data_IF_879874435205
#
_entry.id   IF_879874435205
#
_cell.length_a   1.000
_cell.length_b   1.000
_cell.length_c   1.000
_cell.angle_alpha   90.00
_cell.angle_beta   90.00
_cell.angle_gamma   90.00
#
_symmetry.space_group_name_H-M   'P 1'
#
loop_
_entity.id
_entity.type
_entity.pdbx_description
1 polymer ?
#
# COMPACT_ATOMS: atom_id res chain seq x y z
N UNK A 1 -17.31 -28.19 -18.06
CA UNK A 1 -15.82 -29.09 -17.34
C UNK A 1 -14.63 -28.73 -17.70
N UNK A 2 -14.02 -28.62 -16.85
CA UNK A 2 -12.60 -27.79 -16.85
C UNK A 2 -12.17 -26.62 -16.56
N UNK A 3 -12.62 -25.96 -15.77
CA UNK A 3 -12.50 -24.90 -14.61
C UNK A 3 -11.53 -24.93 -13.92
N UNK A 4 -10.34 -25.83 -13.69
CA UNK A 4 -9.23 -26.20 -13.33
C UNK A 4 -7.70 -25.21 -14.04
N UNK A 5 -7.78 -24.23 -13.13
CA UNK A 5 -6.75 -23.38 -13.09
C UNK A 5 -5.54 -23.97 -13.04
N UNK A 6 -4.25 -24.50 -14.78
CA UNK A 6 -3.34 -25.01 -14.28
C UNK A 6 -2.09 -23.71 -13.74
N UNK A 7 -1.40 -24.41 -12.86
CA UNK A 7 -0.86 -23.66 -11.56
C UNK A 7 0.72 -23.97 -11.87
N UNK A 8 0.81 -24.93 -12.90
CA UNK A 8 2.18 -25.42 -12.85
C UNK A 8 3.34 -25.36 -14.56
N UNK A 9 4.06 -24.86 -14.91
CA UNK A 9 4.44 -25.31 -16.61
C UNK A 9 3.95 -26.97 -17.01
N UNK A 10 4.21 -27.69 -15.60
CA UNK A 10 4.00 -29.20 -15.59
C UNK A 10 2.51 -29.79 -15.93
N UNK A 11 1.96 -28.60 -15.78
CA UNK A 11 0.06 -29.08 -15.29
C UNK A 11 -0.08 -30.16 -17.05
N UNK A 12 -0.52 -31.50 -17.01
CA UNK A 12 -1.28 -31.96 -18.22
C UNK A 12 -2.26 -31.52 -18.43
N UNK A 13 -2.09 -31.26 -20.11
CA UNK A 13 -3.63 -31.04 -20.43
C UNK A 13 -3.91 -32.44 -21.39
N UNK A 14 -5.51 -32.60 -21.77
CA UNK A 14 -5.34 -33.67 -22.36
C UNK A 14 -6.26 -32.87 -24.18
N UNK A 15 -5.73 -33.68 -25.17
CA UNK A 15 -6.19 -33.00 -26.01
C UNK A 15 -7.75 -32.75 -26.16
N UNK A 16 -8.70 -33.20 -25.68
CA UNK A 16 -10.07 -32.46 -25.64
C UNK A 16 -10.41 -31.40 -24.69
N UNK A 17 -9.22 -30.99 -23.80
CA UNK A 17 -9.23 -29.92 -22.53
C UNK A 17 -9.68 -28.52 -23.59
N UNK A 18 -9.94 -27.50 -23.14
CA UNK A 18 -10.08 -26.33 -23.84
C UNK A 18 -9.21 -25.69 -22.54
N UNK A 19 -8.20 -25.11 -23.52
CA UNK A 19 -7.07 -24.16 -22.59
C UNK A 19 -7.72 -22.83 -23.28
N UNK A 20 -8.03 -22.09 -22.04
CA UNK A 20 -8.31 -20.78 -22.06
C UNK A 20 -6.84 -20.09 -21.65
N UNK A 21 -6.72 -18.94 -21.44
CA UNK A 21 -5.60 -18.28 -21.03
C UNK A 21 -6.30 -17.14 -20.15
N UNK A 22 -6.12 -17.38 -18.68
CA UNK A 22 -6.72 -16.77 -17.73
C UNK A 22 -6.38 -14.73 -18.30
N UNK A 23 -7.12 -14.49 -18.25
CA UNK A 23 -7.23 -12.58 -18.08
C UNK A 23 -5.72 -12.22 -17.23
N UNK A 24 -4.94 -11.74 -17.72
CA UNK A 24 -3.88 -11.65 -17.39
C UNK A 24 -4.08 -9.94 -15.82
N UNK A 25 -3.47 -9.98 -15.04
CA UNK A 25 -3.93 -9.25 -13.64
C UNK A 25 -3.52 -8.65 -14.04
N UNK A 26 -3.99 -6.77 -13.71
CA UNK A 26 -3.47 -5.55 -14.56
C UNK A 26 -2.43 -5.62 -13.42
N UNK A 27 -2.36 -5.85 -12.35
CA UNK A 27 -1.70 -5.67 -11.20
C UNK A 27 -1.15 -6.89 -10.79
N UNK A 28 0.24 -6.73 -9.97
CA UNK A 28 0.96 -8.40 -9.58
C UNK A 28 0.46 -8.83 -8.35
N UNK A 29 -0.92 -7.52 -7.82
CA UNK A 29 -1.35 -8.41 -6.41
C UNK A 29 -2.86 -7.38 -6.36
N UNK A 30 -4.00 -7.43 -5.71
CA UNK A 30 -4.91 -6.82 -5.66
C UNK A 30 -4.43 -5.60 -4.82
N UNK A 31 -3.56 -5.58 -4.17
CA UNK A 31 -3.33 -3.93 -3.76
C UNK A 31 -3.00 -3.11 -4.56
N UNK A 32 -2.35 -3.13 -5.96
CA UNK A 32 -2.63 -2.51 -6.66
C UNK A 32 -4.02 -1.45 -7.11
N UNK A 33 -4.70 -2.63 -7.03
CA UNK A 33 -6.44 -2.09 -7.20
C UNK A 33 -6.62 -0.90 -6.17
N UNK A 34 -6.28 -1.41 -4.70
CA UNK A 34 -6.71 -0.68 -3.63
C UNK A 34 -6.03 0.94 -3.69
N UNK A 35 -4.54 1.00 -4.06
CA UNK A 35 -3.82 2.29 -4.97
C UNK A 35 -4.37 3.12 -6.15
N UNK A 36 -4.66 2.38 -7.47
CA UNK A 36 -5.73 2.56 -7.98
C UNK A 36 -6.63 3.28 -7.82
N UNK A 37 -7.57 3.05 -7.03
CA UNK A 37 -8.75 3.48 -6.95
C UNK A 37 -8.50 4.91 -5.82
N UNK A 38 -7.25 4.68 -4.79
CA UNK A 38 -7.66 5.86 -4.35
C UNK A 38 -6.59 7.05 -5.26
N UNK A 39 -5.93 6.89 -5.86
CA UNK A 39 -5.08 7.92 -7.36
C UNK A 39 -6.39 8.31 -8.13
N UNK A 40 -7.47 7.81 -8.49
CA UNK A 40 -8.48 8.82 -9.12
C UNK A 40 -9.31 9.37 -8.12
N UNK A 41 -9.58 8.42 -6.81
CA UNK A 41 -10.74 9.23 -6.16
C UNK A 41 -10.06 10.74 -5.70
N UNK A 42 -8.76 10.19 -5.07
CA UNK A 42 -8.19 12.14 -4.89
C UNK A 42 -7.33 12.52 -5.68
N UNK A 43 -7.18 12.29 -7.24
CA UNK A 43 -7.54 12.95 -8.28
C UNK A 43 -5.51 13.21 -8.13
N UNK A 44 -4.77 12.15 -7.63
CA UNK A 44 -3.29 12.13 -6.89
C UNK A 44 -2.61 12.10 -8.39
N UNK A 45 -1.56 12.85 -8.70
CA UNK A 45 -0.87 12.40 -10.01
C UNK A 45 0.41 12.29 -9.85
N UNK A 46 0.86 11.04 -10.06
CA UNK A 46 2.18 10.19 -9.74
C UNK A 46 2.82 10.28 -11.35
N UNK A 47 2.54 10.93 -12.34
CA UNK A 47 3.43 10.97 -13.43
C UNK A 47 4.18 12.25 -13.50
N UNK A 48 5.49 11.24 -13.68
CA UNK A 48 7.33 12.24 -13.35
C UNK A 48 7.48 12.10 -12.13
N UNK A 49 6.58 11.91 -10.88
CA UNK A 49 6.95 11.49 -9.70
C UNK A 49 7.93 10.15 -9.06
N UNK A 50 8.88 10.63 -8.32
CA UNK A 50 9.80 9.63 -7.67
C UNK A 50 8.53 9.23 -6.43
N UNK A 51 8.87 7.91 -6.10
CA UNK A 51 7.62 7.79 -4.73
C UNK A 51 8.37 6.77 -3.81
N UNK A 52 7.83 6.45 -2.91
CA UNK A 52 7.97 5.80 -1.63
C UNK A 52 6.94 4.64 -1.59
N UNK A 53 6.95 3.27 -1.65
CA UNK A 53 5.92 2.12 -1.21
C UNK A 53 6.26 1.77 0.32
N UNK A 54 5.94 2.22 0.85
CA UNK A 54 6.23 1.22 2.30
C UNK A 54 5.42 0.25 2.56
N UNK A 55 5.42 -0.96 3.06
CA UNK A 55 5.01 -2.00 3.02
C UNK A 55 5.08 -2.76 1.52
N UNK A 56 5.50 -2.46 0.77
CA UNK A 56 5.40 -2.91 -0.38
C UNK A 56 4.91 -4.32 -1.02
N UNK A 57 5.41 -5.71 0.18
CA UNK A 57 5.20 -7.08 0.04
C UNK A 57 5.16 -7.70 -1.61
N UNK A 58 4.44 -8.10 -2.38
CA UNK A 58 4.37 -8.51 -3.69
C UNK A 58 4.54 -7.49 -4.86
N UNK A 59 4.28 -6.28 -4.14
CA UNK A 59 4.72 -5.21 -5.01
C UNK A 59 3.50 -4.48 -5.49
N UNK A 60 2.50 -4.55 -5.13
CA UNK A 60 0.81 -4.48 -5.83
C UNK A 60 1.02 -2.68 -5.76
N UNK A 61 1.29 -1.84 -4.94
CA UNK A 61 0.98 -0.55 -4.95
C UNK A 61 2.45 0.18 -5.80
N UNK A 62 3.54 -0.41 -5.66
CA UNK A 62 4.47 -0.82 -6.36
C UNK A 62 4.49 -0.54 -8.34
N UNK A 63 3.83 -1.97 -8.45
CA UNK A 63 3.20 -1.55 -9.53
C UNK A 63 2.21 -0.23 -10.45
N UNK A 64 0.99 -0.40 -9.53
CA UNK A 64 0.36 0.10 -9.43
C UNK A 64 0.86 2.37 -9.87
N UNK A 65 1.93 2.74 -9.14
CA UNK A 65 2.56 3.64 -9.29
C UNK A 65 3.29 3.55 -10.42
N UNK A 66 4.31 2.62 -10.82
CA UNK A 66 4.99 2.45 -11.96
C UNK A 66 4.23 2.86 -14.06
N UNK A 67 2.88 1.53 -13.03
CA UNK A 67 1.84 1.93 -14.51
C UNK A 67 1.13 3.60 -14.83
N UNK A 68 0.91 4.05 -13.06
CA UNK A 68 0.48 5.85 -13.31
C UNK A 68 1.98 6.56 -13.72
N UNK A 69 3.01 5.86 -14.16
CA UNK A 69 4.16 6.80 -14.70
C UNK A 69 4.90 7.48 -13.68
N UNK A 70 5.30 6.98 -12.88
CA UNK A 70 6.00 7.13 -11.38
C UNK A 70 7.63 6.88 -12.41
N UNK A 71 8.53 7.91 -12.28
CA UNK A 71 9.94 7.38 -12.40
C UNK A 71 10.83 6.47 -11.43
N UNK A 72 10.69 6.70 -10.84
CA UNK A 72 11.22 5.86 -9.36
C UNK A 72 9.84 5.35 -8.53
N UNK A 73 10.57 3.98 -7.80
CA UNK A 73 9.79 4.18 -6.50
C UNK A 73 10.75 2.83 -5.92
N UNK A 74 10.66 3.57 -4.81
CA UNK A 74 11.47 2.91 -3.38
C UNK A 74 10.54 2.00 -2.60
N UNK A 75 11.00 0.31 -3.06
CA UNK A 75 10.09 -0.75 -2.29
C UNK A 75 10.20 -1.09 -1.14
N UNK A 76 9.74 -0.53 0.29
CA UNK A 76 10.35 -0.79 1.22
C UNK A 76 9.53 -1.76 2.15
N UNK A 77 10.44 -2.96 2.67
CA UNK A 77 9.54 -4.34 3.44
C UNK A 77 10.21 -4.54 4.34
N UNK A 78 9.62 -5.15 5.60
CA UNK A 78 10.52 -5.84 6.36
C UNK A 78 10.91 -7.55 5.82
N UNK A 79 9.82 -7.86 4.71
CA UNK A 79 10.64 -8.95 4.40
C UNK A 79 11.11 -9.27 3.38
N UNK A 80 11.60 -10.57 2.95
CA UNK A 80 12.53 -10.77 2.12
C UNK A 80 12.15 -11.55 0.50
N UNK A 81 12.31 -11.03 -0.64
CA UNK A 81 12.03 -12.06 -1.57
C UNK A 81 10.42 -11.79 -1.77
N UNK A 82 9.87 -11.08 -1.36
CA UNK A 82 8.49 -10.91 -1.37
C UNK A 82 8.06 -10.29 -2.82
N UNK A 83 8.81 -9.42 -3.11
CA UNK A 83 8.53 -8.11 -4.26
C UNK A 83 8.28 -9.26 -5.99
N UNK A 84 7.45 -9.14 -5.93
CA UNK A 84 7.38 -9.59 -7.85
C UNK A 84 8.49 -9.34 -8.96
N UNK A 85 9.24 -10.60 -9.78
CA UNK A 85 9.97 -10.75 -9.95
C UNK A 85 10.19 -9.61 -11.39
N UNK A 86 9.00 -9.35 -11.94
CA UNK A 86 9.02 -8.85 -13.11
C UNK A 86 9.47 -6.95 -12.23
N UNK A 87 9.07 -6.56 -11.22
CA UNK A 87 9.34 -5.35 -10.55
C UNK A 87 10.74 -5.16 -10.00
N UNK A 88 11.18 -6.53 -9.68
CA UNK A 88 12.78 -6.34 -9.20
C UNK A 88 13.47 -6.21 -10.54
N UNK A 89 13.19 -6.58 -11.60
CA UNK A 89 13.81 -6.24 -12.98
C UNK A 89 13.67 -4.88 -13.46
N UNK A 90 13.02 -3.87 -13.07
CA UNK A 90 12.47 -2.70 -13.15
C UNK A 90 13.29 -1.70 -13.13
N UNK A 91 14.10 -0.98 -13.96
CA UNK A 91 15.47 -0.39 -14.05
C UNK A 91 15.03 0.91 -12.74
N UNK A 92 13.40 1.50 -12.77
CA UNK A 92 12.89 2.60 -11.81
C UNK A 92 12.92 1.86 -10.88
N UNK A 93 13.04 0.76 -10.38
CA UNK A 93 12.39 0.10 -8.67
C UNK A 93 13.76 0.15 -7.83
N UNK A 94 13.91 0.36 -6.89
CA UNK A 94 15.02 0.19 -6.06
C UNK A 94 14.12 -0.64 -4.40
N UNK A 95 15.06 -1.57 -4.67
CA UNK A 95 14.36 -2.77 -3.72
C UNK A 95 14.90 -2.50 -2.36
N UNK A 96 14.13 -2.38 -1.08
CA UNK A 96 14.74 -1.84 0.00
C UNK A 96 14.19 -2.99 1.17
N UNK A 97 14.35 -4.27 1.42
CA UNK A 97 14.30 -5.14 1.92
C UNK A 97 14.48 -5.15 3.27
N UNK A 98 14.11 -6.00 4.18
CA UNK A 98 14.78 -6.61 6.14
C UNK A 98 14.37 -5.15 6.22
N UNK A 99 13.93 -3.93 5.85
CA UNK A 99 13.69 -2.63 6.43
C UNK A 99 12.82 -2.42 6.86
N UNK A 100 12.43 -1.82 8.34
CA UNK A 100 10.90 -1.47 9.10
C UNK A 100 10.52 -0.26 8.56
N UNK A 101 9.67 0.07 8.09
CA UNK A 101 9.08 1.71 7.78
C UNK A 101 8.72 2.39 8.39
N UNK A 102 9.08 2.00 10.04
CA UNK A 102 8.99 2.44 11.13
C UNK A 102 9.94 3.20 11.50
N UNK A 103 11.45 2.87 11.10
CA UNK A 103 12.64 3.01 11.43
C UNK A 103 13.10 3.63 10.42
N UNK A 104 12.60 3.41 9.13
CA UNK A 104 13.59 4.32 8.04
C UNK A 104 13.76 5.90 8.09
N UNK A 105 15.06 6.14 7.78
CA UNK A 105 15.66 7.17 7.40
C UNK A 105 15.94 7.76 6.23
N UNK A 106 16.40 9.23 5.76
CA UNK A 106 16.92 9.07 4.53
C UNK A 106 18.46 8.51 4.18
N UNK A 107 19.17 8.57 5.39
CA UNK A 107 20.50 7.40 5.63
C UNK A 107 20.16 5.94 4.63
N UNK A 108 19.23 5.48 3.82
CA UNK A 108 19.08 4.16 3.64
C UNK A 108 19.28 4.14 2.64
N UNK A 109 18.37 5.62 2.08
CA UNK A 109 18.61 6.43 0.38
C UNK A 109 19.69 6.87 -0.31
N UNK A 110 19.60 6.03 -1.55
CA UNK A 110 20.93 6.87 -2.57
C UNK A 110 21.16 9.09 -2.08
N UNK A 111 22.46 8.83 -2.24
CA UNK A 111 22.61 10.72 -2.36
C UNK A 111 21.78 11.05 -3.63
N UNK A 112 20.58 12.03 -3.10
CA UNK A 112 19.71 12.66 -4.23
C UNK A 112 18.24 12.23 -4.58
N UNK A 113 18.16 11.04 -3.74
CA UNK A 113 16.75 10.16 -3.94
C UNK A 113 15.70 11.08 -2.78
N UNK A 114 15.86 11.99 -1.95
CA UNK A 114 15.11 12.41 -1.16
C UNK A 114 15.34 13.60 -1.38
N UNK A 115 14.18 14.62 -0.40
CA UNK A 115 12.83 14.02 -0.50
C UNK A 115 11.74 13.91 -1.96
N UNK A 116 10.66 13.04 -1.37
CA UNK A 116 10.25 12.78 -2.57
C UNK A 116 8.56 13.23 -2.36
N UNK A 117 8.06 13.51 -3.83
CA UNK A 117 6.93 14.07 -3.61
C UNK A 117 5.77 12.94 -3.22
N UNK A 118 5.56 11.94 -3.03
CA UNK A 118 4.60 10.83 -3.04
C UNK A 118 5.16 9.73 -1.96
N UNK A 119 4.25 9.60 -0.93
CA UNK A 119 4.53 8.16 0.07
C UNK A 119 3.25 7.42 -0.26
N UNK A 120 3.20 6.08 -0.18
CA UNK A 120 2.35 5.06 -0.03
C UNK A 120 2.84 4.51 1.04
N UNK A 121 1.68 3.83 1.56
CA UNK A 121 1.69 3.08 2.61
C UNK A 121 0.60 1.89 2.86
N UNK A 122 1.08 0.61 2.55
CA UNK A 122 -0.07 -0.79 2.99
C UNK A 122 0.74 -1.87 3.92
N UNK A 123 1.02 -0.82 5.00
CA UNK A 123 2.02 -1.55 5.92
C UNK A 123 0.76 -2.59 7.16
N UNK A 124 1.04 -4.08 7.61
CA UNK A 124 0.43 -4.79 8.07
C UNK A 124 0.93 -4.69 9.67
N UNK A 125 -0.06 -5.65 10.80
CA UNK A 125 0.57 -5.44 12.18
C UNK A 125 1.04 -4.68 13.11
N UNK A 126 0.64 -3.20 12.29
CA UNK A 126 1.25 -2.10 12.80
C UNK A 126 0.23 -0.83 12.44
N UNK A 127 0.13 0.25 13.93
CA UNK A 127 -0.75 1.81 13.43
C UNK A 127 0.41 2.33 12.87
N UNK A 128 -0.67 3.25 12.32
CA UNK A 128 -0.34 4.59 10.78
C UNK A 128 0.26 5.41 11.65
N UNK A 129 0.05 5.58 13.45
CA UNK A 129 0.73 6.79 14.15
C UNK A 129 2.10 6.18 14.00
N UNK A 130 2.74 4.34 14.05
CA UNK A 130 4.23 4.18 14.38
C UNK A 130 4.72 4.49 13.46
N UNK A 131 3.94 4.75 11.67
CA UNK A 131 5.09 4.68 10.24
C UNK A 131 4.40 6.29 9.97
N UNK A 132 3.89 7.11 10.04
CA UNK A 132 3.54 8.63 9.67
C UNK A 132 4.81 9.63 10.27
N UNK A 133 5.41 9.26 11.15
CA UNK A 133 6.40 10.20 11.81
C UNK A 133 7.67 9.90 10.62
N UNK A 134 7.79 8.76 10.34
CA UNK A 134 9.06 8.40 9.34
C UNK A 134 8.88 8.96 8.03
N UNK A 135 7.47 8.40 7.80
CA UNK A 135 7.48 8.94 6.12
C UNK A 135 7.73 10.33 6.20
N UNK A 136 6.77 10.86 7.00
CA UNK A 136 7.08 12.83 7.02
C UNK A 136 8.72 13.11 7.00
N UNK A 137 9.23 12.59 7.35
CA UNK A 137 10.55 12.88 7.39
C UNK A 137 11.74 12.55 5.84
N UNK A 138 10.81 11.92 5.23
CA UNK A 138 11.00 11.61 3.85
C UNK A 138 10.42 12.32 2.54
N UNK A 139 9.58 13.17 3.10
CA UNK A 139 8.23 13.51 2.45
C UNK A 139 8.98 15.08 1.89
N UNK A 140 8.95 15.44 0.57
CA UNK A 140 8.77 16.92 0.13
C UNK A 140 8.05 18.00 0.53
N UNK A 141 7.96 19.02 0.98
CA UNK A 141 7.50 20.08 1.33
C UNK A 141 5.99 20.04 0.24
N UNK A 142 4.77 20.28 0.55
CA UNK A 142 3.78 19.71 -0.09
C UNK A 142 3.44 18.66 -1.07
N UNK A 143 4.56 17.52 -0.10
CA UNK A 143 4.50 16.24 -1.06
C UNK A 143 3.16 15.44 -0.41
N UNK A 144 2.75 14.26 -0.65
CA UNK A 144 1.40 13.46 -0.90
C UNK A 144 1.97 12.58 0.33
N UNK A 145 0.84 11.77 1.14
CA UNK A 145 0.55 10.43 1.49
C UNK A 145 -0.82 10.09 1.40
N UNK A 146 -0.98 8.75 0.56
CA UNK A 146 -2.15 7.48 0.52
C UNK A 146 -1.62 6.64 1.29
N UNK A 147 -2.32 6.36 2.59
CA UNK A 147 -2.23 5.51 3.60
C UNK A 147 -3.57 4.28 3.91
N UNK A 148 -3.24 3.03 3.71
CA UNK A 148 -4.20 1.93 3.77
C UNK A 148 -4.31 2.08 5.38
N UNK A 149 -5.56 2.43 6.22
CA UNK A 149 -6.08 2.17 7.40
C UNK A 149 -6.59 0.87 7.38
N UNK A 150 -5.95 -0.07 8.81
CA UNK A 150 -6.65 -0.96 8.79
C UNK A 150 -7.50 -1.11 10.40
N UNK A 151 -8.44 -1.29 10.23
CA UNK A 151 -9.28 -0.85 11.16
C UNK A 151 -8.68 -1.81 12.60
N UNK A 152 -8.29 -2.91 12.26
CA UNK A 152 -7.89 -4.10 12.81
C UNK A 152 -6.90 -3.59 13.47
N UNK A 153 -5.59 -3.17 13.01
CA UNK A 153 -4.39 -2.62 13.66
C UNK A 153 -4.77 -1.26 14.41
N UNK A 154 -5.65 -0.55 14.39
CA UNK A 154 -5.63 0.67 14.68
C UNK A 154 -6.49 0.87 16.13
N UNK A 155 -7.57 -0.14 15.86
CA UNK A 155 -8.99 -0.22 17.19
C UNK A 155 -8.26 -0.48 18.58
N UNK A 156 -6.88 -1.51 18.82
CA UNK A 156 -6.49 -2.03 19.67
C UNK A 156 -7.01 -3.13 19.86
N UNK A 157 -5.91 -4.25 20.65
CA UNK A 157 -5.71 -5.37 20.80
C UNK A 157 -7.15 -6.50 21.20
N UNK A 158 -7.97 -5.97 22.43
CA UNK A 158 -8.94 -6.55 22.95
C UNK A 158 -10.16 -5.71 22.17
N UNK A 159 -10.19 -5.40 20.93
CA UNK A 159 -11.46 -5.24 20.03
C UNK A 159 -11.13 -6.14 18.66
N UNK A 160 -9.85 -6.42 18.34
CA UNK A 160 -9.81 -7.05 17.66
C UNK A 160 -9.69 -8.45 17.84
N UNK A 161 -9.43 -8.75 18.87
CA UNK A 161 -9.67 -9.94 19.76
C UNK A 161 -10.74 -10.66 19.64
N UNK A 162 -12.24 -9.48 19.81
CA UNK A 162 -13.13 -9.68 20.31
C UNK A 162 -13.92 -10.20 18.76
N UNK A 163 -13.50 -9.62 18.07
CA UNK A 163 -13.78 -10.20 16.38
C UNK A 163 -12.98 -11.11 15.64
N UNK A 164 -12.34 -12.02 16.34
CA UNK A 164 -11.08 -12.99 15.77
C UNK A 164 -10.12 -12.10 14.72
N UNK A 165 -10.13 -11.13 14.80
CA UNK A 165 -9.21 -10.11 13.87
C UNK A 165 -9.80 -9.49 13.18
N UNK A 166 -11.26 -9.89 13.04
CA UNK A 166 -12.15 -8.75 12.11
C UNK A 166 -12.82 -8.12 12.81
N UNK A 167 -12.72 -6.46 12.20
CA UNK A 167 -13.38 -5.41 12.96
C UNK A 167 -14.61 -4.77 12.22
N UNK A 168 -16.23 -5.57 12.49
CA UNK A 168 -17.14 -5.07 11.29
C UNK A 168 -18.14 -4.24 11.98
N UNK A 169 -17.97 -3.73 13.41
CA UNK A 169 -18.60 -2.56 13.46
C UNK A 169 -18.52 -1.13 13.18
N UNK A 170 -19.61 -0.71 12.21
CA UNK A 170 -19.18 0.57 11.86
C UNK A 170 -18.55 1.71 12.92
N UNK A 171 -19.40 1.90 13.77
CA UNK A 171 -19.17 2.82 14.94
C UNK A 171 -17.66 2.67 15.11
N UNK A 172 -17.06 1.84 15.40
CA UNK A 172 -15.34 1.64 15.42
C UNK A 172 -14.64 1.98 14.46
N UNK A 173 -14.94 1.78 13.46
CA UNK A 173 -14.56 2.38 12.13
C UNK A 173 -14.32 3.64 11.93
N UNK A 174 -15.40 4.25 11.69
CA UNK A 174 -15.56 5.53 12.14
C UNK A 174 -14.84 6.51 13.73
N UNK A 175 -14.60 5.95 14.79
CA UNK A 175 -13.81 6.26 15.75
C UNK A 175 -12.26 6.24 15.30
N UNK A 176 -11.94 5.11 14.72
CA UNK A 176 -10.88 5.04 14.41
C UNK A 176 -10.13 6.00 13.23
N UNK A 177 -10.59 6.42 12.57
CA UNK A 177 -10.74 7.38 10.94
C UNK A 177 -10.71 8.20 11.90
N UNK A 178 -11.39 9.04 12.55
CA UNK A 178 -11.54 10.06 13.21
C UNK A 178 -10.46 10.38 14.35
N UNK A 179 -10.06 8.85 14.97
CA UNK A 179 -8.97 9.03 15.60
C UNK A 179 -7.18 9.61 15.00
N UNK A 180 -7.30 8.57 14.41
CA UNK A 180 -6.45 8.88 13.33
C UNK A 180 -6.37 10.59 12.42
N UNK A 181 -6.91 11.09 12.24
CA UNK A 181 -7.13 12.61 11.49
C UNK A 181 -6.90 13.21 12.62
N UNK A 182 -7.03 13.28 13.85
CA UNK A 182 -6.45 13.91 15.06
C UNK A 182 -5.43 13.90 14.98
N UNK A 183 -4.90 12.70 15.45
CA UNK A 183 -3.28 12.36 15.38
C UNK A 183 -2.52 13.36 14.39
N UNK A 184 -2.88 13.00 12.85
CA UNK A 184 -2.73 13.45 11.63
C UNK A 184 -2.13 14.72 11.59
N UNK A 185 -3.94 15.82 11.93
CA UNK A 185 -3.84 17.06 12.30
C UNK A 185 -3.02 17.93 13.04
N UNK A 186 -3.76 17.33 14.32
CA UNK A 186 -3.02 17.71 15.89
C UNK A 186 -1.76 17.79 16.24
N UNK A 187 -1.00 16.50 15.85
CA UNK A 187 -0.06 16.01 16.43
C UNK A 187 1.37 16.18 15.30
N UNK A 188 0.86 15.73 14.08
CA UNK A 188 1.74 15.96 12.80
C UNK A 188 1.61 16.81 12.02
N UNK A 189 0.96 17.90 11.95
CA UNK A 189 0.69 19.25 11.35
C UNK A 189 -0.11 18.79 9.89
N UNK A 190 -0.32 17.25 9.57
CA UNK A 190 -0.73 16.87 8.07
C UNK A 190 -1.83 17.56 7.90
N UNK A 191 -1.59 17.95 6.38
CA UNK A 191 -3.57 18.17 5.75
C UNK A 191 -4.53 17.04 6.08
N UNK A 192 -5.30 16.88 6.90
CA UNK A 192 -6.35 15.87 5.90
C UNK A 192 -6.84 15.79 5.05
N UNK A 193 -6.79 15.34 3.54
CA UNK A 193 -7.56 15.76 2.23
C UNK A 193 -8.88 15.18 1.95
N UNK A 194 -8.71 13.99 2.99
CA UNK A 194 -9.80 12.98 2.95
C UNK A 194 -9.63 11.60 2.73
N UNK A 195 -10.94 10.58 3.17
CA UNK A 195 -10.71 9.04 3.66
C UNK A 195 -12.01 8.46 2.16
N UNK A 196 -11.36 7.32 1.87
CA UNK A 196 -12.49 6.59 0.81
C UNK A 196 -12.50 5.30 1.66
N UNK A 197 -13.51 4.29 1.04
CA UNK A 197 -13.22 2.69 2.01
C UNK A 197 -12.56 2.14 0.80
N UNK A 198 -11.68 1.38 0.77
CA UNK A 198 -10.83 0.62 -0.19
C UNK A 198 -11.85 -0.58 -0.97
N UNK A 199 -11.37 -0.32 -2.34
CA UNK A 199 -13.10 -1.44 -3.40
C UNK A 199 -12.64 -2.73 -2.88
N UNK A 200 -12.14 -3.54 -2.09
CA UNK A 200 -11.25 -4.34 -1.41
C UNK A 200 -11.27 -4.73 -0.41
N UNK A 201 -12.30 -5.45 0.19
CA UNK A 201 -11.43 -6.01 1.89
C UNK A 201 -10.53 -6.72 2.08
N UNK A 202 -9.75 -6.70 2.78
CA UNK A 202 -8.62 -7.38 3.99
C UNK A 202 -8.75 -8.29 3.73
N UNK A 203 -7.40 -9.54 2.88
CA UNK A 203 -7.48 -11.00 3.63
C UNK A 203 -8.36 -11.75 4.66
N UNK A 204 -8.43 -11.22 5.76
CA UNK A 204 -9.37 -11.48 6.84
C UNK A 204 -11.19 -11.59 6.88
N UNK A 205 -11.54 -10.43 5.54
CA UNK A 205 -12.50 -9.76 5.36
C UNK A 205 -13.06 -8.19 5.94
N UNK A 206 -11.66 -7.87 6.73
CA UNK A 206 -11.80 -6.74 7.20
C UNK A 206 -12.21 -5.64 6.07
N UNK A 207 -13.30 -4.52 5.95
CA UNK A 207 -13.12 -3.31 5.50
C UNK A 207 -11.32 -2.51 6.16
N UNK A 208 -11.32 -1.70 4.78
CA UNK A 208 -10.45 -1.35 4.88
C UNK A 208 -10.35 0.27 4.21
N UNK A 209 -9.94 1.35 4.87
CA UNK A 209 -9.74 3.01 3.90
C UNK A 209 -8.91 3.36 3.71
N UNK A 210 -8.87 4.14 2.60
CA UNK A 210 -7.45 4.94 1.83
C UNK A 210 -7.44 6.46 2.46
N UNK A 211 -6.62 6.59 3.25
CA UNK A 211 -6.43 8.18 3.33
C UNK A 211 -5.65 9.15 2.63
N UNK A 212 -5.91 10.21 2.09
CA UNK A 212 -4.96 11.21 1.58
C UNK A 212 -4.67 12.11 2.25
N UNK A 213 -3.34 12.42 2.42
CA UNK A 213 -2.47 13.31 3.50
C UNK A 213 -2.02 14.79 2.80
N UNK A 214 -1.43 15.34 3.30
CA UNK A 214 -0.89 16.53 2.57
C UNK A 214 0.28 16.48 3.70
N UNK A 215 1.64 17.13 3.20
CA UNK A 215 2.76 17.77 4.24
C UNK A 215 2.08 19.22 4.07
N UNK A 216 2.44 20.38 5.30
CA UNK A 216 2.05 21.74 5.08
C UNK A 216 3.34 21.77 4.71
N UNK A 217 3.48 23.40 4.34
CA UNK A 217 5.23 23.93 3.70
C UNK A 217 6.06 23.96 5.53
#
# INVERSE_FOLDING_TARGET
MNEQVARKASDTVRPADVVTLAVRERFVSRGGWKLDHALQHFHIKVAGKAAIDLGASTGGFTDCLLQAGAVRVYAIDVGQGQLAWKLRQDPRVGVMERTNARHVTPRHFPEGALPVPLIVVDCSFISLRQILPSAISLLDRAGEIVALIKPQFEAGKAEADRGAGVISDPAVHERVIRELEQFATAELRLLWRGVTQSPLLGPAGNKEFLVHLEKTE
#
